data_IF_103195887857
#
_entry.id   IF_103195887857
#
_cell.length_a   1.000
_cell.length_b   1.000
_cell.length_c   1.000
_cell.angle_alpha   90.00
_cell.angle_beta   90.00
_cell.angle_gamma   90.00
#
_symmetry.space_group_name_H-M   'P 1'
#
loop_
_entity.id
_entity.type
_entity.pdbx_description
1 polymer ?
#
# COMPACT_ATOMS: atom_id res chain seq x y z
N UNK A 1 -13.87 0.71 -9.98
CA UNK A 1 -14.98 0.82 -9.70
C UNK A 1 -15.20 1.05 -8.08
N UNK A 2 -15.33 2.24 -7.22
CA UNK A 2 -15.49 2.46 -6.27
C UNK A 2 -17.52 3.01 -5.82
N UNK A 3 -16.88 3.34 -4.25
CA UNK A 3 -18.48 3.70 -3.95
C UNK A 3 -18.49 5.02 -3.35
N UNK A 4 -17.51 5.99 -4.26
CA UNK A 4 -17.81 7.69 -4.33
C UNK A 4 -18.69 8.12 -5.49
N UNK A 5 -19.76 7.93 -5.35
CA UNK A 5 -20.57 8.72 -6.33
C UNK A 5 -21.25 9.77 -6.15
N UNK A 6 -21.75 10.75 -7.05
CA UNK A 6 -22.89 11.78 -7.01
C UNK A 6 -24.32 11.08 -6.94
N UNK A 7 -25.05 11.33 -6.17
CA UNK A 7 -26.33 11.11 -6.20
C UNK A 7 -27.40 11.97 -6.79
N UNK A 8 -28.66 11.58 -6.77
CA UNK A 8 -29.28 12.49 -7.05
C UNK A 8 -29.65 13.92 -7.12
N UNK A 9 -29.32 14.47 -5.35
CA UNK A 9 -29.17 15.87 -4.81
C UNK A 9 -27.58 16.31 -5.59
N UNK A 10 -27.23 15.72 -6.88
CA UNK A 10 -26.06 16.37 -7.00
C UNK A 10 -24.79 16.68 -6.47
N UNK A 11 -24.88 15.87 -5.46
CA UNK A 11 -23.76 16.20 -4.43
C UNK A 11 -22.92 14.42 -4.40
N UNK A 12 -21.18 14.79 -3.88
CA UNK A 12 -20.71 13.42 -3.48
C UNK A 12 -20.55 12.32 -2.32
N UNK A 13 -21.39 11.90 -2.51
CA UNK A 13 -21.63 10.55 -1.34
C UNK A 13 -20.59 9.36 -1.13
N UNK A 14 -19.86 9.27 -0.13
CA UNK A 14 -19.53 7.76 -0.27
C UNK A 14 -20.38 6.82 0.98
N UNK A 15 -20.32 5.72 -0.22
CA UNK A 15 -21.60 4.49 -0.05
C UNK A 15 -23.02 5.26 0.05
N UNK A 16 -23.61 5.43 1.36
CA UNK A 16 -25.07 6.14 1.80
C UNK A 16 -24.61 7.28 2.58
N UNK A 17 -23.36 7.74 2.55
CA UNK A 17 -23.25 9.21 3.62
C UNK A 17 -22.79 10.13 2.80
N UNK A 18 -23.37 11.25 2.72
CA UNK A 18 -22.72 12.62 2.38
C UNK A 18 -21.29 13.08 2.50
N UNK A 19 -20.24 13.05 1.72
CA UNK A 19 -19.21 13.80 1.81
C UNK A 19 -19.39 15.79 3.07
N UNK A 20 -20.75 16.19 2.54
CA UNK A 20 -20.42 17.64 2.99
C UNK A 20 -21.09 16.81 4.45
N UNK A 21 -21.92 16.24 5.17
CA UNK A 21 -22.03 16.19 6.23
C UNK A 21 -20.55 15.56 7.15
N UNK A 22 -19.83 14.69 6.71
CA UNK A 22 -18.65 14.29 6.76
C UNK A 22 -17.61 15.75 7.35
N UNK A 23 -17.46 16.36 6.44
CA UNK A 23 -17.04 17.14 6.61
C UNK A 23 -17.30 18.57 7.86
N UNK A 24 -18.62 18.64 7.51
CA UNK A 24 -19.16 19.19 9.26
C UNK A 24 -19.14 18.77 10.11
N UNK A 25 -18.97 17.27 10.21
CA UNK A 25 -18.95 16.62 11.47
C UNK A 25 -17.87 16.42 11.83
N UNK A 26 -16.87 16.11 11.04
CA UNK A 26 -15.52 15.91 11.52
C UNK A 26 -13.90 17.05 11.15
N UNK A 27 -14.77 17.97 10.24
CA UNK A 27 -13.62 19.26 9.62
C UNK A 27 -12.71 18.91 8.75
N UNK A 28 -11.98 19.71 8.08
CA UNK A 28 -11.20 18.96 6.70
C UNK A 28 -9.91 19.62 7.09
N UNK A 29 -8.96 19.31 6.44
CA UNK A 29 -8.22 18.07 5.85
C UNK A 29 -9.28 16.95 6.48
N UNK A 30 -9.57 16.23 5.66
CA UNK A 30 -10.39 14.80 6.42
C UNK A 30 -10.47 13.40 5.06
N UNK A 31 -9.38 12.63 5.63
CA UNK A 31 -9.55 11.38 5.06
C UNK A 31 -10.66 10.20 5.34
N UNK A 32 -11.57 10.18 3.68
CA UNK A 32 -12.60 9.33 4.26
C UNK A 32 -12.68 8.25 3.06
N UNK A 33 -12.20 6.79 4.11
CA UNK A 33 -12.62 5.41 3.66
C UNK A 33 -13.80 4.79 3.25
N UNK A 34 -14.36 4.28 1.80
CA UNK A 34 -15.01 2.97 2.03
C UNK A 34 -14.97 1.65 1.71
N UNK A 35 -15.63 1.16 3.25
CA UNK A 35 -15.49 -0.17 3.81
C UNK A 35 -15.83 -1.09 2.46
N UNK A 36 -17.14 -0.78 1.63
CA UNK A 36 -17.42 -1.70 0.68
C UNK A 36 -16.86 -1.33 -0.69
N UNK A 37 -15.93 -0.50 -0.73
CA UNK A 37 -14.79 -0.72 -1.52
C UNK A 37 -14.07 -1.11 -1.44
N UNK A 38 -13.36 -1.40 0.12
CA UNK A 38 -12.27 -2.30 0.87
C UNK A 38 -12.64 -3.88 0.38
N UNK A 39 -13.49 -4.35 0.75
CA UNK A 39 -14.23 -5.55 1.26
C UNK A 39 -14.12 -5.69 -0.63
N UNK A 40 -15.12 -5.41 -1.70
CA UNK A 40 -14.73 -5.53 -2.55
C UNK A 40 -13.52 -6.09 -3.35
N UNK A 41 -12.75 -4.98 -3.30
CA UNK A 41 -11.34 -4.69 -3.86
C UNK A 41 -10.68 -6.32 -3.46
N UNK A 42 -10.51 -6.29 -1.59
CA UNK A 42 -9.91 -7.64 -1.45
C UNK A 42 -10.74 -9.22 -2.07
N UNK A 43 -12.05 -8.59 -1.92
CA UNK A 43 -12.74 -10.34 -2.62
C UNK A 43 -12.49 -9.86 -4.15
N UNK A 44 -12.26 -9.56 -4.92
CA UNK A 44 -11.36 -9.41 -6.59
C UNK A 44 -10.34 -9.90 -6.31
N UNK A 45 -9.38 -9.79 -5.51
CA UNK A 45 -7.92 -10.63 -5.89
C UNK A 45 -8.71 -12.30 -4.96
N UNK A 46 -8.95 -12.53 -3.99
CA UNK A 46 -9.30 -13.69 -3.70
C UNK A 46 -10.28 -14.62 -4.25
N UNK A 47 -11.40 -14.22 -4.72
CA UNK A 47 -12.09 -15.26 -6.00
C UNK A 47 -11.38 -15.32 -6.93
N UNK A 48 -10.10 -14.48 -7.58
CA UNK A 48 -9.92 -14.84 -9.26
C UNK A 48 -9.48 -15.86 -9.17
N UNK A 49 -8.63 -16.50 -7.60
CA UNK A 49 -7.57 -17.61 -7.89
C UNK A 49 -8.67 -19.11 -8.27
N UNK A 50 -10.11 -18.92 -7.79
CA UNK A 50 -10.96 -20.01 -7.58
C UNK A 50 -10.21 -21.32 -6.44
N UNK A 51 -9.94 -22.49 -6.46
CA UNK A 51 -9.96 -23.31 -5.71
C UNK A 51 -8.53 -23.59 -5.57
N UNK A 52 -7.63 -22.62 -6.25
CA UNK A 52 -5.85 -22.99 -6.41
C UNK A 52 -5.59 -22.16 -5.23
N UNK A 53 -4.35 -23.37 -4.32
CA UNK A 53 -4.20 -22.74 -3.01
C UNK A 53 -3.53 -21.68 -3.16
N UNK A 54 -3.77 -20.30 -2.17
CA UNK A 54 -3.76 -19.31 -2.24
C UNK A 54 -3.43 -18.25 -0.76
N UNK A 55 -2.75 -17.29 -0.73
CA UNK A 55 -3.22 -16.26 0.36
C UNK A 55 -2.94 -15.25 -0.34
N UNK A 56 -4.05 -14.13 0.10
CA UNK A 56 -3.79 -12.68 -0.41
C UNK A 56 -3.50 -11.98 0.89
N UNK A 57 -2.04 -11.61 0.97
CA UNK A 57 -1.22 -10.92 1.97
C UNK A 57 -1.72 -9.05 1.72
N UNK A 58 -2.27 -8.36 2.39
CA UNK A 58 -2.27 -7.21 2.14
C UNK A 58 -1.39 -6.39 2.54
N UNK A 59 -0.54 -5.58 1.92
CA UNK A 59 0.58 -4.52 1.98
C UNK A 59 0.01 -3.63 2.76
N UNK A 60 0.70 -3.78 4.41
CA UNK A 60 0.32 -2.70 5.17
C UNK A 60 0.95 -1.32 4.69
N UNK A 61 2.07 -1.35 4.51
CA UNK A 61 2.61 -0.28 3.91
C UNK A 61 1.88 1.17 2.82
N UNK A 62 0.66 0.22 2.39
CA UNK A 62 -0.61 1.17 1.11
C UNK A 62 -1.56 1.60 2.35
N UNK A 63 -1.26 1.61 3.53
CA UNK A 63 -2.76 1.96 4.20
C UNK A 63 -2.60 1.02 5.87
N UNK A 64 -1.81 1.48 6.85
CA UNK A 64 -2.03 0.76 8.27
C UNK A 64 -2.93 1.35 9.09
N UNK A 65 -4.11 1.91 8.70
CA UNK A 65 -4.81 2.07 9.87
C UNK A 65 -5.99 0.91 10.40
N UNK A 66 -5.82 1.03 11.85
CA UNK A 66 -6.45 -0.14 12.18
C UNK A 66 -7.72 -0.41 12.03
N UNK A 67 -8.88 0.25 11.55
CA UNK A 67 -9.79 0.31 10.70
C UNK A 67 -9.90 -0.65 9.74
N UNK A 68 -9.61 -0.01 8.67
CA UNK A 68 -8.89 -0.32 7.68
C UNK A 68 -8.36 -2.23 7.91
N UNK A 69 -7.02 -2.23 8.42
CA UNK A 69 -6.61 -3.87 8.96
C UNK A 69 -7.47 -4.61 9.31
N UNK A 70 -8.48 -4.19 10.42
CA UNK A 70 -9.87 -4.88 10.68
C UNK A 70 -10.49 -5.31 9.81
N UNK A 71 -10.89 -4.45 8.83
CA UNK A 71 -11.99 -5.00 8.31
C UNK A 71 -11.27 -6.23 6.99
N UNK A 72 -9.97 -6.37 6.57
CA UNK A 72 -9.39 -7.12 6.11
C UNK A 72 -9.22 -8.21 6.57
N UNK A 73 -8.66 -8.02 8.13
CA UNK A 73 -8.54 -9.36 9.27
C UNK A 73 -9.89 -10.02 9.02
N UNK A 74 -10.94 -9.80 9.71
CA UNK A 74 -12.49 -10.30 9.23
C UNK A 74 -12.46 -11.05 7.93
N UNK A 75 -12.20 -10.60 6.91
CA UNK A 75 -12.53 -11.38 5.81
C UNK A 75 -11.14 -12.42 5.67
N UNK A 76 -10.68 -12.86 6.17
CA UNK A 76 -9.43 -13.78 6.36
C UNK A 76 -8.43 -13.46 5.76
N UNK A 77 -8.14 -11.95 5.19
CA UNK A 77 -6.60 -11.45 4.64
C UNK A 77 -5.37 -12.22 5.75
N UNK A 78 -4.40 -12.23 4.75
CA UNK A 78 -2.92 -12.27 5.28
C UNK A 78 -2.59 -11.06 5.49
N UNK A 79 -0.90 -10.66 5.57
CA UNK A 79 -0.76 -9.55 5.97
C UNK A 79 0.48 -9.36 5.53
N UNK A 80 0.68 -8.47 4.03
CA UNK A 80 3.16 -8.38 4.01
C UNK A 80 2.97 -6.79 4.90
N UNK A 81 4.10 -6.87 6.02
CA UNK A 81 4.14 -6.52 6.37
C UNK A 81 6.30 -5.72 6.60
N UNK A 82 6.75 -4.83 6.91
CA UNK A 82 7.83 -4.21 6.60
C UNK A 82 8.92 -3.90 7.72
N UNK A 83 7.86 -3.68 8.56
CA UNK A 83 8.59 -3.67 10.24
C UNK A 83 7.63 -3.86 11.48
N UNK A 84 8.54 -3.68 12.63
CA UNK A 84 7.81 -4.35 13.94
C UNK A 84 6.47 -3.78 13.96
N UNK A 85 6.45 -2.00 13.68
CA UNK A 85 5.25 -1.37 14.07
C UNK A 85 4.08 -1.85 13.08
N UNK A 86 4.17 -2.51 11.75
CA UNK A 86 3.00 -2.69 11.00
C UNK A 86 3.01 -4.19 11.76
N UNK A 87 3.64 -5.05 12.15
CA UNK A 87 3.23 -6.52 12.69
C UNK A 87 2.32 -6.07 14.31
N UNK A 88 3.01 -4.94 14.80
CA UNK A 88 1.65 -4.57 16.53
C UNK A 88 0.76 -3.98 15.48
N UNK A 89 0.40 -3.37 14.68
CA UNK A 89 -0.75 -3.09 13.91
C UNK A 89 -1.19 -4.21 14.07
N UNK A 90 -1.21 -4.87 12.83
CA UNK A 90 -1.88 -6.16 12.03
C UNK A 90 -2.33 -6.99 13.69
N UNK A 91 -1.64 -7.02 14.69
CA UNK A 91 -1.89 -7.93 15.76
C UNK A 91 -2.83 -7.52 16.22
N UNK A 92 -2.88 -5.94 16.55
CA UNK A 92 -3.75 -4.98 17.24
C UNK A 92 -5.18 -4.63 16.15
N UNK A 93 -5.22 -5.11 15.08
CA UNK A 93 -6.43 -5.27 14.64
C UNK A 93 -7.27 -6.71 14.39
N UNK A 94 -6.35 -7.77 14.95
CA UNK A 94 -6.64 -8.93 15.15
C UNK A 94 -6.69 -10.23 13.62
N UNK A 95 -5.35 -9.39 13.11
CA UNK A 95 -4.73 -10.39 12.17
C UNK A 95 -4.21 -11.68 12.47
N UNK A 96 -4.08 -12.40 11.88
CA UNK A 96 -3.60 -13.84 11.79
C UNK A 96 -2.53 -13.88 11.99
N UNK A 97 -1.36 -13.93 12.78
CA UNK A 97 0.02 -14.08 12.84
C UNK A 97 0.59 -14.68 11.56
N UNK A 98 0.09 -16.30 11.69
CA UNK A 98 -0.22 -17.02 10.60
C UNK A 98 -0.49 -17.25 9.08
N UNK A 99 -0.56 -16.02 9.04
CA UNK A 99 -0.40 -15.34 8.07
C UNK A 99 -0.20 -13.87 7.66
N UNK A 100 1.54 -13.85 8.00
CA UNK A 100 1.83 -12.41 8.06
C UNK A 100 3.02 -13.02 7.12
N UNK A 101 3.80 -12.51 6.12
CA UNK A 101 4.74 -12.49 5.67
C UNK A 101 5.48 -11.06 6.18
N UNK A 102 6.99 -11.39 6.55
CA UNK A 102 7.81 -10.27 6.88
C UNK A 102 8.64 -9.98 5.87
N UNK A 103 8.46 -8.96 5.00
CA UNK A 103 9.44 -8.15 3.51
C UNK A 103 10.11 -7.43 3.92
N UNK A 104 11.29 -6.50 3.54
CA UNK A 104 12.06 -4.97 3.80
C UNK A 104 13.40 -5.85 3.51
N UNK A 105 14.38 -5.04 3.32
CA UNK A 105 15.73 -4.81 3.31
C UNK A 105 16.31 -4.79 4.60
N UNK A 106 15.93 -4.52 5.75
CA UNK A 106 16.52 -4.36 7.04
C UNK A 106 15.92 -4.37 8.31
N UNK A 107 15.64 -5.56 8.29
CA UNK A 107 14.99 -6.78 9.32
C UNK A 107 15.90 -6.59 10.59
N UNK A 108 15.79 -5.90 12.16
CA UNK A 108 16.84 -5.94 13.06
C UNK A 108 16.29 -7.25 13.36
N UNK A 109 17.52 -7.95 14.47
CA UNK A 109 17.22 -8.97 15.49
C UNK A 109 15.95 -9.00 16.48
N UNK A 110 15.59 -7.86 16.60
CA UNK A 110 14.35 -7.45 17.66
C UNK A 110 13.12 -7.72 17.05
N UNK A 111 13.15 -7.58 15.57
CA UNK A 111 11.77 -7.34 15.07
C UNK A 111 11.92 -9.12 14.68
N UNK A 112 12.95 -9.71 14.10
CA UNK A 112 12.66 -11.28 14.10
C UNK A 112 12.08 -11.99 15.12
N UNK A 113 12.98 -11.45 16.12
CA UNK A 113 12.78 -11.98 17.74
C UNK A 113 11.12 -11.92 17.79
N UNK A 114 10.52 -10.92 17.78
CA UNK A 114 8.86 -10.69 18.14
C UNK A 114 8.20 -11.38 16.85
N UNK A 115 8.95 -11.48 15.55
CA UNK A 115 7.59 -11.73 14.90
C UNK A 115 7.92 -13.48 14.67
N UNK A 116 8.91 -14.26 15.02
CA UNK A 116 9.45 -15.92 15.64
C UNK A 116 8.12 -15.82 16.86
N UNK A 117 8.49 -15.22 17.91
CA UNK A 117 7.51 -15.76 18.71
C UNK A 117 6.38 -14.76 18.60
N UNK A 118 5.77 -14.56 17.77
CA UNK A 118 4.39 -14.94 17.14
C UNK A 118 3.92 -15.73 16.22
N UNK A 119 5.07 -16.23 15.63
CA UNK A 119 4.94 -17.40 14.87
C UNK A 119 4.11 -17.24 13.29
N UNK A 120 4.73 -16.19 12.49
CA UNK A 120 4.24 -15.78 11.42
C UNK A 120 4.71 -16.23 10.54
N UNK A 121 3.89 -16.46 9.20
CA UNK A 121 4.01 -17.29 8.49
C UNK A 121 5.34 -17.54 7.45
N UNK A 122 6.21 -16.35 7.06
CA UNK A 122 7.00 -16.52 6.56
C UNK A 122 7.66 -15.23 6.53
N UNK A 123 9.27 -15.21 6.94
CA UNK A 123 9.99 -14.00 6.18
C UNK A 123 10.76 -14.20 4.88
N UNK A 124 10.46 -12.94 4.27
CA UNK A 124 11.41 -13.02 2.62
C UNK A 124 12.46 -12.16 3.24
N UNK A 125 13.54 -13.10 3.19
CA UNK A 125 15.15 -12.62 3.17
C UNK A 125 15.63 -11.87 1.91
N UNK A 126 16.16 -11.38 1.98
CA UNK A 126 17.12 -10.37 1.17
C UNK A 126 18.46 -10.39 0.74
N UNK A 127 19.17 -11.39 1.79
CA UNK A 127 20.38 -11.15 1.73
C UNK A 127 21.35 -12.43 3.01
N UNK A 128 21.83 -12.71 2.11
CA UNK A 128 22.75 -13.79 3.21
C UNK A 128 23.34 -13.42 4.45
N UNK A 129 23.79 -12.17 5.20
CA UNK A 129 23.91 -11.66 6.33
C UNK A 129 22.63 -11.45 7.09
N UNK A 130 21.37 -11.72 6.24
CA UNK A 130 20.09 -11.76 7.28
C UNK A 130 19.94 -13.10 7.19
N UNK A 131 19.88 -14.39 6.22
CA UNK A 131 19.71 -15.60 6.86
C UNK A 131 20.93 -15.82 8.07
N UNK A 132 21.94 -15.10 8.17
CA UNK A 132 22.81 -15.66 9.04
C UNK A 132 21.81 -15.09 10.83
N UNK A 133 21.64 -14.08 10.46
CA UNK A 133 21.06 -12.80 11.70
C UNK A 133 19.67 -14.52 12.36
N UNK A 134 18.94 -14.02 11.42
CA UNK A 134 17.72 -15.25 11.49
C UNK A 134 18.03 -16.35 11.97
N UNK A 135 19.07 -17.02 11.64
CA UNK A 135 19.46 -18.15 12.06
C UNK A 135 19.86 -17.96 13.36
N UNK A 136 21.12 -16.86 13.69
CA UNK A 136 21.19 -16.71 15.27
C UNK A 136 19.67 -16.33 16.34
N UNK A 137 18.99 -15.53 15.92
CA UNK A 137 18.07 -15.28 16.55
C UNK A 137 16.96 -16.45 16.87
N UNK A 138 16.50 -17.28 16.11
CA UNK A 138 15.89 -18.61 15.94
C UNK A 138 16.82 -19.63 16.29
N UNK A 139 17.55 -19.79 16.77
CA UNK A 139 18.76 -20.15 17.24
C UNK A 139 18.73 -20.30 19.17
N UNK A 140 18.41 -18.45 19.46
CA UNK A 140 17.85 -18.24 20.86
C UNK A 140 17.29 -18.61 21.45
N UNK A 141 16.10 -18.02 20.41
CA UNK A 141 14.65 -18.57 20.79
C UNK A 141 14.28 -20.51 20.93
N UNK A 142 15.35 -21.01 20.02
CA UNK A 142 15.15 -22.64 20.30
C UNK A 142 14.00 -22.95 19.14
N UNK A 143 13.62 -22.53 18.29
CA UNK A 143 13.13 -22.54 16.81
C UNK A 143 13.47 -22.52 15.77
N UNK A 144 12.46 -22.73 15.02
CA UNK A 144 13.03 -23.19 13.14
C UNK A 144 12.32 -21.79 12.89
N UNK A 145 12.91 -21.01 11.95
CA UNK A 145 12.70 -20.10 11.31
C UNK A 145 11.88 -20.41 9.83
N UNK A 146 10.88 -20.01 9.47
CA UNK A 146 10.49 -20.18 8.05
C UNK A 146 10.92 -18.99 7.08
N UNK A 147 11.46 -19.18 5.96
CA UNK A 147 11.75 -18.68 5.02
C UNK A 147 11.45 -18.68 3.87
N UNK A 148 11.18 -17.64 2.91
CA UNK A 148 11.27 -17.49 1.64
C UNK A 148 12.74 -16.41 1.70
N UNK A 149 13.22 -16.99 0.14
CA UNK A 149 14.38 -16.37 -0.41
C UNK A 149 13.33 -14.92 -1.55
N UNK A 150 13.43 -13.67 -1.12
CA UNK A 150 13.56 -12.49 -1.99
C UNK A 150 14.48 -12.54 -3.29
N UNK A 151 13.73 -12.84 -4.68
CA UNK A 151 15.06 -13.51 -5.94
C UNK A 151 14.11 -11.77 -6.57
N UNK A 152 15.57 -11.34 -6.84
CA UNK A 152 15.05 -10.32 -7.84
C UNK A 152 15.60 -10.51 -9.58
N UNK A 153 13.93 -10.78 -10.13
CA UNK A 153 13.61 -11.69 -11.54
C UNK A 153 15.35 -11.23 -12.71
N UNK A 154 15.42 -9.35 -12.17
CA UNK A 154 16.10 -8.83 -13.52
C UNK A 154 14.96 -8.65 -14.34
N UNK A 155 13.84 -7.99 -14.24
CA UNK A 155 12.60 -7.88 -15.39
C UNK A 155 12.09 -6.53 -14.95
N UNK A 156 11.87 -5.87 -15.90
CA UNK A 156 11.96 -4.59 -16.53
C UNK A 156 10.46 -4.08 -16.45
N UNK A 157 9.85 -3.49 -15.01
CA UNK A 157 8.55 -3.04 -15.10
C UNK A 157 8.15 -2.21 -16.04
N UNK A 158 8.82 -1.16 -16.53
CA UNK A 158 8.47 0.09 -17.06
C UNK A 158 7.72 0.97 -16.13
N UNK A 159 8.36 1.12 -15.18
CA UNK A 159 7.37 2.03 -13.93
C UNK A 159 8.39 3.32 -13.60
N UNK A 160 7.78 4.21 -12.66
CA UNK A 160 8.39 5.11 -12.16
C UNK A 160 10.13 4.96 -11.29
N UNK A 161 11.11 5.13 -11.63
CA UNK A 161 13.08 5.00 -11.19
C UNK A 161 12.28 5.08 -9.42
N UNK A 162 11.74 5.36 -8.95
CA UNK A 162 11.91 5.33 -7.53
C UNK A 162 10.74 4.08 -6.80
N UNK A 163 9.84 3.44 -7.77
CA UNK A 163 9.20 2.29 -7.60
C UNK A 163 9.20 1.14 -7.84
N UNK A 164 9.98 1.32 -9.25
CA UNK A 164 11.05 0.16 -9.51
C UNK A 164 11.55 -0.65 -8.48
N UNK A 165 11.41 -2.12 -8.64
CA UNK A 165 12.28 -2.79 -7.77
C UNK A 165 13.04 -4.21 -8.16
N UNK A 166 12.70 -4.44 -9.53
CA UNK A 166 12.87 -5.58 -10.49
C UNK A 166 13.89 -6.10 -11.14
N UNK A 167 14.85 -4.71 -10.82
CA UNK A 167 16.34 -4.46 -11.60
C UNK A 167 17.40 -4.59 -10.36
N UNK A 168 18.48 -4.91 -11.31
CA UNK A 168 19.97 -5.60 -10.73
C UNK A 168 20.50 -4.11 -9.76
N UNK A 169 20.09 -2.71 -10.20
CA UNK A 169 21.17 -1.87 -9.79
C UNK A 169 19.58 -1.66 -8.18
N UNK A 170 18.83 -1.96 -7.82
CA UNK A 170 17.82 -1.95 -6.97
C UNK A 170 18.71 -2.59 -5.60
N UNK A 171 18.27 -2.41 -4.88
CA UNK A 171 18.51 -2.49 -3.35
C UNK A 171 17.78 -3.92 -2.77
N UNK A 172 16.97 -4.57 -3.20
CA UNK A 172 15.97 -5.23 -3.03
C UNK A 172 16.43 -6.87 -3.87
N UNK A 173 16.17 -7.64 -2.89
CA UNK A 173 15.90 -8.87 -3.22
C UNK A 173 17.50 -9.52 -3.38
N UNK A 174 17.54 -10.87 -3.73
CA UNK A 174 18.86 -11.71 -4.31
C UNK A 174 18.78 -11.74 -5.54
N UNK A 175 20.46 -11.12 -6.39
CA UNK A 175 20.25 -11.57 -7.56
C UNK A 175 20.08 -12.88 -8.08
N UNK A 176 19.35 -13.23 -9.53
CA UNK A 176 18.93 -14.41 -9.60
C UNK A 176 20.11 -15.42 -9.83
N UNK A 177 21.29 -14.99 -10.82
CA UNK A 177 21.96 -15.61 -11.12
C UNK A 177 23.05 -16.40 -9.95
N UNK A 178 22.42 -15.39 -8.33
CA UNK A 178 23.19 -15.86 -7.33
C UNK A 178 21.87 -17.15 -6.06
N UNK A 179 20.87 -17.18 -7.06
CA UNK A 179 19.82 -17.75 -5.88
C UNK A 179 20.17 -19.24 -5.59
N UNK A 180 20.30 -19.76 -6.71
CA UNK A 180 20.99 -21.54 -6.12
C UNK A 180 21.52 -21.61 -5.23
N UNK A 181 23.24 -20.64 -5.23
CA UNK A 181 23.65 -21.22 -4.13
C UNK A 181 23.26 -20.22 -2.70
N UNK A 182 22.39 -19.12 -2.71
CA UNK A 182 22.59 -18.94 -1.77
C UNK A 182 21.22 -19.76 -1.31
N UNK A 183 20.25 -20.64 -1.77
CA UNK A 183 19.50 -21.56 -1.32
C UNK A 183 20.48 -22.86 -0.74
N UNK A 184 21.30 -23.41 -0.96
CA UNK A 184 22.16 -24.05 -1.10
C UNK A 184 23.01 -23.48 0.59
N UNK A 185 23.46 -22.26 0.31
CA UNK A 185 23.51 -21.68 2.03
C UNK A 185 22.54 -21.91 3.20
N UNK A 186 21.42 -21.11 2.78
CA UNK A 186 20.26 -21.31 3.34
C UNK A 186 20.41 -23.03 4.30
N UNK A 187 20.60 -23.63 3.12
CA UNK A 187 20.21 -25.33 3.53
C UNK A 187 21.14 -25.83 4.76
N UNK A 188 21.85 -24.90 4.77
CA UNK A 188 23.35 -25.97 5.83
C UNK A 188 22.92 -24.84 7.09
N UNK A 189 21.66 -24.06 7.50
CA UNK A 189 21.61 -23.34 8.89
C UNK A 189 20.26 -24.07 9.47
N UNK A 190 21.01 -24.21 10.32
CA UNK A 190 20.05 -25.84 11.27
C UNK A 190 18.87 -25.29 11.96
N UNK A 191 18.62 -23.56 11.93
CA UNK A 191 17.51 -23.40 12.71
C UNK A 191 16.72 -21.87 11.41
N UNK A 192 16.95 -22.65 9.97
CA UNK A 192 15.83 -22.00 9.48
C UNK A 192 15.04 -23.14 8.26
N UNK A 193 14.19 -22.81 7.78
CA UNK A 193 13.28 -23.83 6.98
C UNK A 193 12.62 -22.92 5.59
N UNK A 194 13.31 -23.69 4.87
CA UNK A 194 13.02 -23.01 3.48
C UNK A 194 11.56 -23.37 2.92
N UNK A 195 10.48 -22.52 3.16
CA UNK A 195 8.99 -22.79 2.52
C UNK A 195 8.84 -22.23 1.09
N UNK A 196 9.46 -20.75 0.90
CA UNK A 196 8.79 -20.25 -0.79
C UNK A 196 9.61 -19.75 -1.38
N UNK A 197 9.50 -18.90 -2.07
CA UNK A 197 10.18 -18.20 -3.50
C UNK A 197 9.89 -17.07 -3.43
N UNK A 198 9.82 -15.49 -3.20
CA UNK A 198 9.32 -14.53 -3.07
C UNK A 198 9.83 -13.69 -4.83
N UNK A 199 9.30 -12.73 -4.97
CA UNK A 199 9.66 -11.68 -5.41
C UNK A 199 8.61 -10.70 -6.00
N UNK A 200 9.66 -9.23 -6.11
CA UNK A 200 8.78 -8.02 -6.36
C UNK A 200 9.25 -7.34 -7.32
N UNK A 201 8.54 -7.00 -8.47
CA UNK A 201 9.18 -6.48 -9.44
C UNK A 201 9.00 -4.98 -9.64
N UNK A 202 7.85 -4.45 -8.78
CA UNK A 202 7.30 -2.66 -8.74
C UNK A 202 6.11 -2.28 -8.34
N UNK A 203 5.33 -1.32 -8.75
CA UNK A 203 4.20 -0.61 -8.19
C UNK A 203 4.06 0.31 -9.06
N UNK A 204 2.79 0.11 -9.27
CA UNK A 204 1.59 0.69 -10.51
C UNK A 204 1.86 0.17 -12.12
N UNK A 205 2.34 -0.85 -12.09
CA UNK A 205 2.43 -1.84 -13.41
C UNK A 205 0.96 -2.07 -14.14
N UNK A 206 0.31 -1.46 -14.94
CA UNK A 206 -0.40 -1.48 -16.30
C UNK A 206 -0.35 -2.93 -17.09
N UNK A 207 0.73 -3.64 -17.56
CA UNK A 207 0.88 -4.69 -18.12
C UNK A 207 1.08 -5.91 -17.31
N UNK A 208 0.57 -6.91 -17.80
CA UNK A 208 0.63 -8.34 -17.35
C UNK A 208 2.10 -8.69 -17.84
N UNK A 209 2.53 -8.76 -19.09
CA UNK A 209 3.82 -9.46 -19.12
C UNK A 209 4.53 -9.72 -18.45
N UNK A 210 5.62 -8.44 -17.88
CA UNK A 210 6.21 -8.34 -17.00
C UNK A 210 6.26 -9.39 -15.49
N UNK A 211 4.82 -9.33 -15.40
CA UNK A 211 4.66 -10.65 -13.94
C UNK A 211 4.64 -12.21 -14.76
N UNK A 212 4.13 -12.57 -15.58
CA UNK A 212 4.19 -13.38 -16.66
C UNK A 212 5.88 -13.72 -16.88
N UNK A 213 6.85 -13.20 -17.24
CA UNK A 213 8.29 -13.35 -17.42
C UNK A 213 8.71 -13.01 -16.08
N UNK A 214 8.66 -12.42 -15.00
CA UNK A 214 9.17 -13.21 -13.53
C UNK A 214 8.71 -14.09 -13.20
N UNK A 215 7.58 -14.99 -13.38
CA UNK A 215 6.89 -16.15 -12.79
C UNK A 215 8.00 -16.83 -13.25
N UNK A 216 7.73 -16.87 -14.68
CA UNK A 216 8.51 -17.78 -15.52
C UNK A 216 10.16 -18.17 -15.48
N UNK A 217 10.64 -17.39 -15.03
CA UNK A 217 11.86 -17.01 -14.58
C UNK A 217 11.64 -18.04 -12.94
N UNK A 218 11.13 -17.60 -12.33
CA UNK A 218 11.09 -18.16 -10.75
C UNK A 218 10.53 -19.74 -10.97
N UNK A 219 9.94 -20.10 -11.84
CA UNK A 219 9.30 -21.83 -12.37
C UNK A 219 10.27 -22.10 -12.28
N UNK A 220 11.48 -21.91 -13.53
CA UNK A 220 12.67 -22.36 -14.02
C UNK A 220 13.64 -22.47 -12.55
N UNK A 221 13.55 -21.68 -12.23
CA UNK A 221 14.43 -21.52 -10.89
C UNK A 221 14.05 -22.96 -9.65
N UNK A 222 12.47 -22.90 -9.75
CA UNK A 222 12.00 -24.09 -8.36
C UNK A 222 12.24 -25.01 -9.18
N UNK A 223 12.12 -25.64 -10.50
CA UNK A 223 12.35 -26.67 -10.74
C UNK A 223 13.89 -26.83 -10.83
N UNK A 224 15.02 -26.15 -10.65
CA UNK A 224 16.66 -26.23 -10.60
C UNK A 224 16.87 -26.45 -8.65
N UNK A 225 15.54 -26.04 -8.60
CA UNK A 225 16.13 -26.09 -6.76
C UNK A 225 15.41 -27.44 -6.01
N UNK A 226 13.95 -27.62 -7.21
CA UNK A 226 13.91 -29.41 -6.51
C UNK A 226 14.87 -30.67 -7.32
N UNK A 227 15.57 -30.05 -8.28
CA UNK A 227 16.56 -31.40 -8.36
C UNK A 227 17.91 -31.52 -8.01
N UNK A 228 18.18 -30.46 -6.96
CA UNK A 228 18.98 -29.86 -5.65
C UNK A 228 18.65 -30.60 -3.98
N UNK A 229 17.08 -31.23 -4.75
CA UNK A 229 16.31 -31.30 -3.09
C UNK A 229 15.76 -30.58 -2.00
N UNK A 230 16.09 -29.54 -2.80
CA UNK A 230 15.08 -28.38 -1.92
C UNK A 230 13.98 -28.31 -2.48
N UNK A 231 12.64 -28.06 -1.62
CA UNK A 231 11.79 -28.23 -1.98
C UNK A 231 10.81 -26.76 -1.65
N UNK A 232 10.22 -26.75 -2.56
CA UNK A 232 9.56 -24.80 -2.31
C UNK A 232 8.20 -25.34 -2.62
N UNK A 233 7.32 -24.90 -1.43
CA UNK A 233 5.80 -24.75 -1.47
C UNK A 233 5.24 -23.70 -1.70
N UNK A 234 5.76 -23.04 -1.88
CA UNK A 234 4.87 -21.14 -1.97
C UNK A 234 5.60 -20.44 -2.75
N UNK A 235 4.90 -19.50 -3.74
CA UNK A 235 5.63 -18.89 -4.67
C UNK A 235 5.18 -17.22 -4.41
N UNK A 236 5.47 -16.34 -3.98
CA UNK A 236 4.98 -15.45 -3.51
C UNK A 236 5.41 -14.46 -4.70
N UNK A 237 4.48 -13.77 -4.98
CA UNK A 237 4.54 -12.92 -6.74
C UNK A 237 4.52 -11.81 -6.49
N UNK A 238 4.40 -11.47 -4.80
CA UNK A 238 4.67 -9.82 -4.63
C UNK A 238 3.11 -9.18 -5.16
N UNK A 239 3.54 -7.86 -5.02
CA UNK A 239 2.68 -6.86 -5.44
C UNK A 239 2.43 -6.40 -6.41
N UNK A 240 2.03 -4.97 -7.15
CA UNK A 240 2.84 -3.63 -7.96
C UNK A 240 1.33 -4.29 -8.87
N UNK A 241 0.46 -4.90 -8.94
CA UNK A 241 -0.81 -4.19 -9.68
C UNK A 241 -1.23 -2.98 -9.89
N UNK A 242 -1.77 -2.13 -10.64
CA UNK A 242 -1.84 -0.99 -10.69
C UNK A 242 -3.30 -0.47 -10.57
N UNK A 243 -3.74 0.78 -10.28
CA UNK A 243 -5.06 1.32 -10.36
C UNK A 243 -4.99 2.15 -11.45
N UNK A 244 -6.33 2.80 -11.47
CA UNK A 244 -6.49 4.05 -12.63
C UNK A 244 -6.66 5.48 -11.27
N UNK A 245 -5.50 6.43 -11.91
CA UNK A 245 -5.71 7.26 -11.79
C UNK A 245 -6.22 8.50 -12.00
N UNK A 246 -6.27 8.48 -13.66
CA UNK A 246 -6.41 9.48 -14.77
C UNK A 246 -6.73 8.65 -15.47
N UNK A 247 -6.02 7.86 -16.55
CA UNK A 247 -6.10 7.03 -18.03
C UNK A 247 -5.00 6.03 -18.47
N UNK A 248 -5.08 5.88 -17.27
CA UNK A 248 -4.22 4.17 -16.82
C UNK A 248 -5.63 3.07 -17.20
N UNK A 249 -4.70 1.82 -17.61
CA UNK A 249 -5.70 0.68 -18.03
C UNK A 249 -5.25 -0.29 -17.59
N UNK A 250 -5.15 -0.56 -15.92
CA UNK A 250 -4.79 -1.79 -15.33
C UNK A 250 -5.37 -2.82 -15.84
N UNK A 251 -4.90 -4.58 -15.40
CA UNK A 251 -5.73 -5.36 -15.66
C UNK A 251 -6.56 -5.78 -14.36
N UNK A 252 -7.23 -6.61 -14.56
CA UNK A 252 -8.32 -6.74 -13.74
C UNK A 252 -7.69 -8.40 -13.10
N UNK A 253 -7.68 -7.91 -11.65
CA UNK A 253 -7.47 -8.80 -10.61
C UNK A 253 -7.54 -11.00 -10.97
N UNK A 254 -8.73 -10.80 -11.91
CA UNK A 254 -8.82 -11.89 -12.61
C UNK A 254 -8.59 -12.00 -14.22
N UNK A 255 -7.79 -11.41 -14.64
CA UNK A 255 -7.29 -11.29 -15.72
C UNK A 255 -5.70 -11.64 -15.48
N UNK A 256 -5.06 -10.74 -14.55
CA UNK A 256 -3.93 -10.99 -13.89
C UNK A 256 -3.90 -12.28 -12.85
N UNK A 257 -4.93 -12.67 -12.08
CA UNK A 257 -4.71 -14.63 -11.63
C UNK A 257 -4.56 -15.41 -12.36
N UNK A 258 -5.70 -15.12 -13.80
CA UNK A 258 -5.71 -16.05 -14.75
C UNK A 258 -4.50 -16.46 -15.58
N UNK A 259 -3.38 -15.50 -15.92
CA UNK A 259 -2.38 -15.31 -16.54
C UNK A 259 -1.36 -16.25 -15.48
N UNK A 260 -1.44 -15.45 -14.25
CA UNK A 260 -0.76 -16.86 -13.71
C UNK A 260 -0.76 -17.92 -13.71
N UNK A 261 -2.38 -18.36 -13.20
CA UNK A 261 -2.65 -19.23 -13.02
C UNK A 261 -2.19 -20.31 -14.39
N UNK A 262 -2.14 -19.84 -15.52
CA UNK A 262 -1.79 -20.77 -16.99
C UNK A 262 -0.23 -21.25 -16.99
N UNK A 263 0.53 -20.59 -15.93
CA UNK A 263 2.11 -21.09 -16.07
C UNK A 263 2.26 -22.10 -14.98
N UNK A 264 0.92 -22.26 -14.15
CA UNK A 264 1.41 -23.01 -13.03
C UNK A 264 0.73 -24.37 -13.34
N UNK A 265 0.74 -24.84 -14.34
CA UNK A 265 0.11 -26.07 -14.88
C UNK A 265 1.08 -27.35 -14.18
N UNK A 266 1.88 -27.42 -14.17
CA UNK A 266 3.02 -28.18 -13.79
C UNK A 266 3.53 -28.02 -12.25
N UNK A 267 2.78 -26.96 -11.97
CA UNK A 267 3.01 -26.78 -9.66
C UNK A 267 1.86 -26.57 -9.07
N UNK A 268 0.70 -27.63 -9.88
CA UNK A 268 -0.65 -27.67 -9.38
C UNK A 268 -0.50 -27.07 -7.49
N UNK A 269 0.26 -27.79 -6.95
CA UNK A 269 0.30 -27.75 -5.44
C UNK A 269 1.05 -26.58 -5.11
N UNK A 270 1.42 -26.01 -5.50
CA UNK A 270 2.63 -24.27 -5.30
C UNK A 270 1.27 -23.36 -4.53
N UNK A 271 1.42 -23.35 -3.23
CA UNK A 271 0.84 -22.32 -2.78
C UNK A 271 1.18 -21.25 -3.80
N UNK A 272 0.12 -19.72 -4.03
CA UNK A 272 -0.02 -18.54 -4.71
C UNK A 272 0.08 -17.61 -3.53
N UNK A 273 1.08 -16.69 -2.88
CA UNK A 273 1.05 -15.67 -2.28
C UNK A 273 1.06 -14.42 -3.42
N UNK A 274 -0.06 -13.39 -2.77
CA UNK A 274 -0.44 -12.08 -3.46
C UNK A 274 -0.05 -10.95 -2.25
N UNK A 275 0.73 -9.90 -2.51
CA UNK A 275 1.00 -8.36 -1.93
C UNK A 275 0.24 -7.68 -2.34
N UNK A 276 -0.80 -7.40 -2.71
CA UNK A 276 -2.17 -6.13 -3.41
C UNK A 276 -1.55 -5.34 -1.98
N UNK A 277 -1.23 -4.18 -2.17
CA UNK A 277 -1.33 -2.93 -0.94
C UNK A 277 -2.38 -2.01 -2.15
N UNK A 278 -1.73 -0.93 -2.64
CA UNK A 278 -1.87 -0.24 -3.93
C UNK A 278 -3.54 -0.72 -4.41
N UNK A 279 -3.94 -1.48 -5.12
CA UNK A 279 -5.20 -2.29 -5.92
C UNK A 279 -5.98 -2.58 -4.86
N UNK A 280 -5.60 -3.20 -3.63
CA UNK A 280 -6.87 -2.82 -2.43
C UNK A 280 -7.43 -1.69 -2.14
N UNK A 281 -6.14 -0.81 -2.32
CA UNK A 281 -7.00 0.46 -1.09
C UNK A 281 -7.06 1.66 -1.94
N UNK A 282 -6.55 2.10 -2.90
CA UNK A 282 -5.83 3.55 -3.15
C UNK A 282 -7.39 3.62 -3.94
N UNK A 283 -8.18 3.32 -4.34
CA UNK A 283 -9.61 4.13 -4.26
C UNK A 283 -10.67 3.80 -3.63
N UNK A 284 -10.14 3.04 -2.98
CA UNK A 284 -10.83 2.81 -1.14
C UNK A 284 -11.15 4.21 -0.52
N UNK A 285 -10.38 5.50 -0.43
CA UNK A 285 -10.17 6.43 0.02
C UNK A 285 -10.15 7.86 -0.86
N UNK A 286 -10.28 8.85 0.02
CA UNK A 286 -10.40 10.42 -0.78
C UNK A 286 -10.22 11.02 0.25
N UNK A 287 -9.39 12.58 -0.03
CA UNK A 287 -9.04 13.25 1.46
C UNK A 287 -10.11 14.97 0.58
N UNK A 288 -11.17 14.89 1.71
CA UNK A 288 -11.73 16.00 1.81
C UNK A 288 -10.54 17.39 2.13
N UNK A 289 -11.49 18.63 1.27
CA UNK A 289 -10.50 19.37 1.53
C UNK A 289 -11.03 20.64 1.17
N UNK A 290 -10.70 22.05 1.75
CA UNK A 290 -12.19 23.28 1.69
C UNK A 290 -10.71 24.21 0.64
N UNK A 291 -11.88 25.16 0.23
CA UNK A 291 -11.05 26.09 -0.83
C UNK A 291 -10.87 27.10 0.57
N UNK A 292 -10.00 27.85 0.90
CA UNK A 292 -10.08 28.48 2.00
C UNK A 292 -10.02 30.17 1.08
N UNK A 293 -9.16 30.35 -0.37
CA UNK A 293 -8.68 31.46 -1.39
C UNK A 293 -8.76 31.05 -2.46
N UNK A 294 -9.35 32.25 -3.19
CA UNK A 294 -9.52 31.94 -4.43
C UNK A 294 -8.05 33.07 -4.90
N UNK A 295 -7.14 33.09 -5.74
CA UNK A 295 -6.06 33.99 -6.11
C UNK A 295 -5.94 33.50 -7.67
N UNK A 296 -6.37 34.92 -7.89
CA UNK A 296 -6.14 35.31 -9.28
C UNK A 296 -4.99 36.15 -9.88
N UNK A 297 -4.11 35.92 -11.03
CA UNK A 297 -3.18 36.70 -11.22
C UNK A 297 -3.20 37.15 -12.68
N UNK A 298 -2.19 37.37 -13.37
CA UNK A 298 -2.35 37.73 -14.51
C UNK A 298 -1.68 36.65 -15.24
N UNK A 299 -1.25 35.51 -14.21
CA UNK A 299 -0.54 34.63 -15.23
C UNK A 299 -0.69 33.23 -15.20
N UNK A 300 -1.17 33.18 -13.64
CA UNK A 300 -1.81 32.21 -12.98
C UNK A 300 -3.18 31.77 -12.06
N UNK A 301 -3.87 30.96 -11.66
CA UNK A 301 -4.74 31.65 -10.50
C UNK A 301 -4.67 29.77 -9.85
N UNK A 302 -4.76 30.23 -8.96
CA UNK A 302 -4.68 29.18 -7.17
C UNK A 302 -5.87 29.40 -6.54
N UNK A 303 -6.27 28.14 -6.25
CA UNK A 303 -7.17 27.63 -5.41
C UNK A 303 -6.19 27.51 -3.77
N UNK A 304 -6.15 28.19 -3.20
CA UNK A 304 -5.78 27.30 -2.12
C UNK A 304 -6.67 26.93 -1.06
N UNK A 305 -6.06 25.83 -0.75
CA UNK A 305 -7.00 25.16 -0.11
C UNK A 305 -6.23 24.60 1.47
N UNK A 306 -7.38 23.88 2.50
CA UNK A 306 -6.87 23.52 3.69
C UNK A 306 -5.94 22.33 3.55
N UNK A 307 -5.84 21.38 2.71
CA UNK A 307 -5.22 20.09 2.69
C UNK A 307 -3.75 20.53 2.29
N UNK A 308 -2.72 19.97 2.19
CA UNK A 308 -1.27 20.20 1.84
C UNK A 308 -0.68 18.86 1.65
N UNK A 309 0.81 19.18 0.89
CA UNK A 309 1.66 18.39 0.64
C UNK A 309 2.21 16.99 1.98
N UNK A 310 1.58 17.54 3.08
CA UNK A 310 2.12 17.05 4.59
C UNK A 310 0.94 16.32 4.50
N UNK A 311 -0.36 15.95 4.07
CA UNK A 311 -1.17 15.16 4.16
C UNK A 311 -1.03 14.09 3.33
N UNK A 312 -1.31 14.68 1.91
CA UNK A 312 -0.93 13.88 0.29
C UNK A 312 0.48 14.12 0.19
N UNK A 313 1.45 13.58 0.17
CA UNK A 313 3.01 14.13 -0.28
C UNK A 313 3.17 13.45 -2.20
N UNK A 314 2.44 13.29 -2.75
CA UNK A 314 2.50 12.07 -3.78
C UNK A 314 2.91 13.22 -5.24
N UNK A 315 1.67 13.97 -4.90
CA UNK A 315 1.86 14.82 -5.77
C UNK A 315 3.30 15.30 -6.07
N UNK A 316 3.66 16.47 -4.88
CA UNK A 316 4.94 16.82 -4.69
C UNK A 316 5.89 16.20 -4.96
N UNK A 317 6.02 14.70 -4.33
CA UNK A 317 7.36 14.05 -4.43
C UNK A 317 7.45 13.26 -5.81
N UNK A 318 6.29 12.68 -6.21
CA UNK A 318 6.27 11.60 -7.57
C UNK A 318 5.47 12.47 -9.17
N UNK A 319 5.51 13.79 -8.80
CA UNK A 319 4.22 14.12 -9.62
C UNK A 319 3.47 13.62 -10.11
N UNK A 320 2.18 12.76 -9.29
CA UNK A 320 1.79 11.54 -9.30
C UNK A 320 0.41 12.88 -9.47
N UNK A 321 -0.50 12.13 -10.65
CA UNK A 321 -1.83 12.52 -10.35
C UNK A 321 -2.65 12.10 -10.02
N UNK A 322 -3.70 13.09 -9.06
CA UNK A 322 -4.70 12.70 -8.26
C UNK A 322 -5.85 13.38 -9.03
N UNK A 323 -7.03 12.62 -9.14
CA UNK A 323 -8.29 13.73 -9.75
C UNK A 323 -8.99 14.10 -8.17
N UNK A 324 -9.47 15.53 -8.81
CA UNK A 324 -9.53 16.39 -7.87
C UNK A 324 -11.27 16.94 -8.18
N UNK A 325 -11.94 16.43 -7.80
CA UNK A 325 -13.33 16.80 -7.62
C UNK A 325 -14.36 17.47 -6.84
N UNK A 326 -15.27 18.56 -7.66
CA UNK A 326 -16.15 19.50 -6.50
C UNK A 326 -17.06 18.58 -5.39
N UNK A 327 -17.28 18.49 -4.47
CA UNK A 327 -18.09 17.59 -3.70
C UNK A 327 -19.74 18.17 -3.66
N UNK A 328 -19.64 19.55 -4.32
CA UNK A 328 -20.96 19.99 -4.64
C UNK A 328 -20.73 20.77 -5.92
N UNK A 329 -21.31 19.97 -7.31
CA UNK A 329 -20.31 20.76 -8.31
C UNK A 329 -21.27 22.42 -8.43
N UNK A 330 -20.45 23.29 -9.09
CA UNK A 330 -21.12 24.50 -9.73
C UNK A 330 -21.32 24.40 -11.29
N UNK A 331 -22.32 24.92 -11.26
CA UNK A 331 -22.87 25.73 -12.77
C UNK A 331 -22.09 26.83 -13.02
N UNK A 332 -21.48 27.11 -14.16
CA UNK A 332 -20.32 28.12 -14.57
C UNK A 332 -19.36 27.85 -15.59
N UNK A 333 -18.62 28.98 -16.13
CA UNK A 333 -17.40 28.54 -16.68
C UNK A 333 -16.30 28.27 -16.43
N UNK A 334 -16.07 27.22 -16.08
CA UNK A 334 -14.43 26.74 -15.55
C UNK A 334 -13.20 27.27 -15.81
N UNK A 335 -12.78 27.68 -14.97
CA UNK A 335 -11.62 28.23 -14.68
C UNK A 335 -10.34 27.41 -14.25
N UNK A 336 -9.14 27.83 -14.93
CA UNK A 336 -7.94 26.72 -14.85
C UNK A 336 -7.13 27.18 -13.47
N UNK A 337 -7.06 25.84 -12.26
CA UNK A 337 -6.62 26.00 -11.21
C UNK A 337 -5.16 25.72 -11.15
N UNK A 338 -3.97 26.09 -10.25
CA UNK A 338 -3.32 25.41 -9.72
C UNK A 338 -4.08 25.02 -8.03
N UNK A 339 -4.02 23.68 -7.38
CA UNK A 339 -5.00 23.46 -6.03
C UNK A 339 -3.31 23.71 -5.17
N UNK A 340 -3.25 24.41 -4.21
CA UNK A 340 -1.97 24.77 -3.39
C UNK A 340 -2.47 24.77 -1.90
N UNK A 341 -1.49 24.14 -0.92
CA UNK A 341 -2.07 24.13 0.32
C UNK A 341 -1.56 25.29 0.99
N UNK A 342 -1.16 25.37 2.06
CA UNK A 342 -0.76 26.44 2.87
C UNK A 342 0.83 26.12 3.76
N UNK A 343 1.77 24.97 3.16
CA UNK A 343 2.90 25.15 3.09
C UNK A 343 3.32 25.79 2.65
N UNK A 344 4.69 26.56 3.51
CA UNK A 344 5.45 27.60 2.82
C UNK A 344 6.65 26.82 2.10
N UNK A 345 6.25 26.14 1.03
CA UNK A 345 7.21 25.80 -0.12
C UNK A 345 6.50 26.12 -1.25
N UNK A 346 7.31 26.20 -2.47
CA UNK A 346 6.77 26.03 -4.03
C UNK A 346 6.34 24.66 -4.32
N UNK A 347 7.28 24.26 -3.75
CA UNK A 347 6.74 22.54 -3.95
C UNK A 347 5.25 21.72 -3.55
N UNK A 348 4.60 22.94 -3.00
CA UNK A 348 2.95 22.58 -1.97
C UNK A 348 1.98 22.42 -2.94
N UNK A 349 1.49 21.48 -3.94
CA UNK A 349 0.29 21.59 -4.83
C UNK A 349 -0.31 20.09 -4.60
N UNK A 350 -1.63 19.86 -4.63
CA UNK A 350 -2.10 18.56 -4.86
C UNK A 350 -2.38 18.19 -6.23
N UNK A 351 -2.68 19.14 -7.33
CA UNK A 351 -2.52 19.56 -7.97
C UNK A 351 -2.62 20.76 -9.30
N UNK A 352 -2.29 20.37 -10.86
CA UNK A 352 -2.03 21.65 -11.52
C UNK A 352 -2.61 22.06 -12.59
N UNK A 353 -3.16 22.77 -13.10
CA UNK A 353 -4.40 23.07 -14.22
C UNK A 353 -5.32 22.19 -14.55
N UNK A 354 -5.86 22.61 -13.30
CA UNK A 354 -7.56 21.83 -13.25
C UNK A 354 -8.45 22.67 -13.39
N UNK A 355 -9.47 22.59 -14.14
CA UNK A 355 -10.49 22.79 -15.06
C UNK A 355 -11.35 23.12 -13.79
N UNK A 356 -11.95 24.24 -13.33
CA UNK A 356 -12.93 23.49 -11.92
C UNK A 356 -13.20 24.79 -11.95
N UNK A 357 -15.05 25.05 -11.31
CA UNK A 357 -15.80 26.14 -11.09
C UNK A 357 -15.91 26.01 -9.55
N UNK A 358 -15.17 27.59 -8.88
CA UNK A 358 -14.79 27.03 -7.62
C UNK A 358 -15.12 28.61 -6.98
N UNK A 359 -15.94 28.41 -5.77
CA UNK A 359 -15.52 29.69 -4.97
C UNK A 359 -14.93 29.36 -3.21
N UNK A 360 -15.09 30.31 -2.56
CA UNK A 360 -14.40 30.08 -1.37
C UNK A 360 -15.45 29.30 -0.56
N UNK A 361 -15.15 28.43 0.32
CA UNK A 361 -15.44 27.88 1.16
C UNK A 361 -16.30 26.53 0.26
N UNK A 362 -16.00 25.97 -0.91
CA UNK A 362 -16.21 24.94 -1.34
C UNK A 362 -15.61 23.68 -1.11
N UNK A 363 -16.11 22.50 -1.07
CA UNK A 363 -15.51 21.17 -0.63
C UNK A 363 -14.68 20.76 -1.66
N UNK A 364 -13.85 19.69 -1.79
CA UNK A 364 -12.97 19.08 -2.84
C UNK A 364 -13.15 17.75 -2.30
N UNK A 365 -12.81 16.89 -3.14
CA UNK A 365 -12.63 15.27 -2.88
C UNK A 365 -11.33 15.51 -3.63
N UNK A 366 -10.03 14.65 -3.17
CA UNK A 366 -9.02 14.35 -3.90
C UNK A 366 -9.33 12.92 -3.91
N UNK A 367 -9.61 12.16 -5.20
CA UNK A 367 -9.08 11.23 -5.70
C UNK A 367 -8.56 9.67 -5.10
N UNK A 368 -8.72 8.25 -4.75
CA UNK A 368 -7.21 7.51 -5.07
C UNK A 368 -6.47 8.06 -3.90
N UNK A 369 -6.91 8.45 -2.82
CA UNK A 369 -5.94 8.56 -1.58
C UNK A 369 -6.12 7.87 0.06
N UNK A 370 -6.31 6.50 -0.76
CA UNK A 370 -6.92 5.06 0.61
C UNK A 370 -5.04 4.90 0.75
N UNK A 371 -4.54 4.79 -0.74
CA UNK A 371 -2.97 4.12 -0.37
C UNK A 371 -1.83 4.95 -0.56
N UNK A 372 -0.55 4.95 0.23
CA UNK A 372 0.14 5.88 0.13
C UNK A 372 0.12 7.38 0.43
N UNK A 373 -0.88 7.91 1.07
CA UNK A 373 -1.18 9.17 1.62
C UNK A 373 -0.78 8.93 3.06
N UNK A 374 -2.41 9.20 3.82
CA UNK A 374 -1.91 8.92 5.00
C UNK A 374 -0.56 8.40 5.74
N UNK A 375 -0.80 7.57 5.41
CA UNK A 375 0.71 6.50 5.51
C UNK A 375 2.30 7.22 5.46
N UNK A 376 2.36 8.40 4.50
CA UNK A 376 3.57 9.39 3.86
C UNK A 376 3.05 10.60 4.35
N UNK A 377 1.82 10.91 5.64
CA UNK A 377 1.85 12.08 6.11
C UNK A 377 2.87 12.85 7.16
N UNK A 378 3.03 13.91 7.24
CA UNK A 378 3.75 14.73 8.22
C UNK A 378 3.21 15.91 9.00
N UNK A 379 4.22 16.17 9.71
CA UNK A 379 3.97 17.37 10.75
C UNK A 379 4.41 18.46 10.05
N UNK A 380 5.00 18.70 8.75
CA UNK A 380 5.61 19.30 8.17
C UNK A 380 4.83 20.95 8.67
N UNK A 381 5.80 22.08 8.95
CA UNK A 381 5.13 23.29 9.12
C UNK A 381 4.20 23.45 10.64
N UNK A 382 4.29 22.26 11.24
CA UNK A 382 3.96 21.87 13.00
C UNK A 382 2.37 21.93 12.77
N UNK A 383 1.74 21.13 11.64
CA UNK A 383 0.44 20.82 11.09
C UNK A 383 0.13 19.71 11.36
N UNK A 384 -0.66 19.45 12.51
CA UNK A 384 -2.01 18.07 12.46
C UNK A 384 -1.77 17.11 11.75
N UNK A 385 -1.99 16.10 11.96
CA UNK A 385 -3.11 15.15 10.92
C UNK A 385 -3.53 14.96 11.27
N UNK A 386 -4.60 14.94 9.63
CA UNK A 386 -5.76 14.86 9.32
C UNK A 386 -6.72 13.63 10.36
N UNK A 387 -7.93 13.81 10.66
CA UNK A 387 -8.59 12.84 10.96
C UNK A 387 -8.87 11.24 10.09
N UNK A 388 -9.01 10.52 10.20
CA UNK A 388 -9.58 9.52 9.24
C UNK A 388 -10.87 8.71 10.01
N UNK A 389 -11.97 8.57 8.46
CA UNK A 389 -13.18 8.16 8.95
C UNK A 389 -13.42 6.74 7.60
N UNK A 390 -13.93 5.91 8.15
CA UNK A 390 -14.50 5.06 7.84
C UNK A 390 -16.13 4.88 7.84
N UNK A 391 -16.70 4.92 6.74
CA UNK A 391 -17.79 4.41 5.78
C UNK A 391 -18.40 3.22 5.53
N UNK A 392 -19.30 2.49 6.59
CA UNK A 392 -19.75 1.64 6.64
C UNK A 392 -21.62 1.34 5.81
N UNK A 393 -22.10 1.46 4.91
CA UNK A 393 -23.04 1.58 4.54
C UNK A 393 -24.12 3.37 4.62
N UNK A 394 -24.89 3.54 5.43
CA UNK A 394 -25.09 4.36 5.92
C UNK A 394 -24.35 5.20 7.91
N UNK A 395 -23.51 4.47 7.94
CA UNK A 395 -22.31 4.97 9.10
C UNK A 395 -21.34 5.44 8.77
N UNK A 396 -20.79 6.10 9.59
CA UNK A 396 -19.74 6.88 9.51
C UNK A 396 -18.77 6.51 11.18
N UNK A 397 -17.21 5.77 11.31
CA UNK A 397 -16.61 5.76 12.21
C UNK A 397 -15.28 6.43 12.20
N UNK A 398 -15.35 7.22 13.23
CA UNK A 398 -14.46 7.78 13.30
C UNK A 398 -13.14 6.65 13.68
N UNK A 399 -12.22 6.34 13.17
CA UNK A 399 -11.10 5.26 12.80
C UNK A 399 -9.89 6.06 12.84
N UNK A 400 -9.34 7.10 13.31
CA UNK A 400 -8.06 8.09 13.51
C UNK A 400 -8.72 9.26 14.17
N UNK A 401 -8.35 9.95 15.71
CA UNK A 401 -8.56 11.53 15.67
C UNK A 401 -7.64 11.93 14.82
N UNK A 402 -7.82 13.61 14.84
CA UNK A 402 -7.47 14.58 14.36
C UNK A 402 -6.34 14.31 15.52
N UNK A 403 -4.92 15.15 14.98
CA UNK A 403 -4.14 14.78 16.03
C UNK A 403 -4.18 16.40 16.45
N UNK A 404 -4.28 16.62 18.23
CA UNK A 404 -4.14 17.51 18.66
C UNK A 404 -2.83 18.61 18.79
N UNK A 405 -2.69 19.64 18.45
CA UNK A 405 -1.47 20.64 18.11
C UNK A 405 -0.31 20.48 19.55
N UNK A 406 -0.75 20.60 21.04
CA UNK A 406 -0.13 19.78 22.05
C UNK A 406 1.14 18.70 22.04
N UNK A 407 0.03 17.22 21.30
CA UNK A 407 0.75 16.21 20.85
C UNK A 407 2.15 16.40 20.08
N UNK A 408 2.15 17.36 19.42
CA UNK A 408 3.58 17.58 18.34
C UNK A 408 4.76 18.12 19.33
N UNK A 409 4.92 18.52 20.20
CA UNK A 409 5.80 18.90 21.23
C UNK A 409 5.14 18.13 22.84
N UNK A 410 4.88 17.22 23.38
CA UNK A 410 4.63 16.77 24.50
C UNK A 410 5.65 16.06 25.06
N UNK A 411 6.82 15.37 23.51
CA UNK A 411 7.83 14.73 24.18
C UNK A 411 9.20 14.99 24.03
N UNK A 412 8.89 16.94 23.91
CA UNK A 412 10.15 17.45 24.17
C UNK A 412 10.32 18.20 25.05
N UNK A 413 11.14 18.51 25.36
CA UNK A 413 11.89 19.26 27.13
C UNK A 413 12.50 20.40 26.38
N UNK A 414 12.71 21.59 27.55
CA UNK A 414 13.76 22.87 27.57
C UNK A 414 14.81 22.33 27.88
N UNK A 415 15.65 22.72 28.01
CA UNK A 415 17.09 23.15 28.58
C UNK A 415 16.90 23.78 29.71
N UNK A 416 17.61 23.31 30.30
CA UNK A 416 17.62 23.96 31.75
C UNK A 416 18.58 24.69 31.68
N UNK A 417 18.48 26.22 32.95
CA UNK A 417 18.51 27.41 32.92
C UNK A 417 20.27 27.18 33.61
#
# INVERSE_FOLDING_TARGET
MDYFNYQDDGQLWAEDVSLTELAQQYGTPLYVYSRATLERHWNAFDKSVGDHPHLVCYAVKANSNLGVLNVLARLGSGFDIVSRGELERVIAAGGDPAKIVFSGVGKTADEMRRALQLKIKCFNVESEPELELLNQVAKELNVVAPISLRINPDVDAHTHPYISTGLLENKFGIAFDQALRVYKFAQTLDNLDIQGIDCHIGSQLTDIEPFIDAVDRLLGLIDQLKAEGIEIKHLDVGGGLGVVYKDELPPEPSDYAKALLGRLTNHSNLELIFEPGRAIAANTGVLLTKVEFLKHTEHKNFAIIDAAMNDLIRPALYQAWQDIVPVVPREGEATNYDLVGPICETGDFLGKDRALVLEQGDLLAVRSAGAYAFVMSSNYNTRARAAEVMVDGNQSHLVRQREELSSLWELEHLLPE
#
